data_IF_382237902522
#
_entry.id   IF_382237902522
#
_cell.length_a   1.000
_cell.length_b   1.000
_cell.length_c   1.000
_cell.angle_alpha   90.00
_cell.angle_beta   90.00
_cell.angle_gamma   90.00
#
_symmetry.space_group_name_H-M   'P 1'
#
loop_
_entity.id
_entity.type
_entity.pdbx_description
1 polymer ?
#
# COMPACT_ATOMS: atom_id res chain seq x y z
N UNK A 1 -3.10 11.76 -12.09
CA UNK A 1 -2.94 11.35 -10.22
C UNK A 1 -1.57 10.31 -10.04
N UNK A 2 -1.31 9.30 -10.90
CA UNK A 2 -0.18 8.41 -11.14
C UNK A 2 0.73 9.25 -10.78
N UNK A 3 1.38 9.92 -11.63
CA UNK A 3 2.47 10.30 -11.50
C UNK A 3 3.00 11.96 -10.50
N UNK A 4 2.17 12.19 -9.72
CA UNK A 4 2.06 12.81 -8.41
C UNK A 4 1.69 12.07 -7.29
N UNK A 5 1.25 10.64 -7.75
CA UNK A 5 1.50 9.75 -6.58
C UNK A 5 2.44 9.17 -6.48
N UNK A 6 3.17 8.69 -7.69
CA UNK A 6 4.96 8.70 -8.02
C UNK A 6 5.56 9.17 -7.37
N UNK A 7 6.05 10.83 -7.40
CA UNK A 7 6.49 11.70 -6.90
C UNK A 7 6.50 11.62 -5.24
N UNK A 8 4.90 11.77 -5.02
CA UNK A 8 4.97 11.96 -3.71
C UNK A 8 5.58 10.46 -2.92
N UNK A 9 5.41 9.14 -3.07
CA UNK A 9 5.76 8.24 -2.59
C UNK A 9 7.78 8.38 -2.71
N UNK A 10 7.73 8.55 -3.87
CA UNK A 10 9.28 8.66 -4.22
C UNK A 10 10.13 9.83 -3.27
N UNK A 11 9.16 10.55 -2.76
CA UNK A 11 9.97 11.95 -2.21
C UNK A 11 9.97 11.28 -0.48
N UNK A 12 8.68 10.63 -0.20
CA UNK A 12 8.30 10.29 0.96
C UNK A 12 9.52 8.60 1.62
N UNK A 13 9.48 8.12 0.93
CA UNK A 13 9.85 6.71 1.03
C UNK A 13 11.41 7.05 0.45
N UNK A 14 12.09 8.12 0.05
CA UNK A 14 13.50 8.00 -0.73
C UNK A 14 14.14 7.15 -1.26
N UNK A 15 13.02 6.51 -1.93
CA UNK A 15 13.11 5.06 -3.28
C UNK A 15 12.60 5.14 -4.21
N UNK A 16 13.35 4.94 -5.60
CA UNK A 16 12.79 5.04 -6.34
C UNK A 16 11.68 3.34 -6.93
N UNK A 17 12.22 2.59 -6.20
CA UNK A 17 11.54 1.27 -6.32
C UNK A 17 10.22 0.88 -5.36
N UNK A 18 10.17 1.52 -4.92
CA UNK A 18 9.29 1.43 -3.84
C UNK A 18 7.83 1.90 -5.01
N UNK A 19 7.80 3.25 -5.53
CA UNK A 19 6.50 4.18 -5.84
C UNK A 19 6.33 2.83 -7.50
N UNK A 20 7.48 2.66 -7.91
CA UNK A 20 7.94 1.79 -9.03
C UNK A 20 6.63 0.27 -8.98
N UNK A 21 7.29 0.13 -8.13
CA UNK A 21 6.53 -1.41 -7.41
C UNK A 21 4.58 -1.44 -7.04
N UNK A 22 4.29 -0.27 -6.69
CA UNK A 22 3.03 0.61 -6.10
C UNK A 22 2.42 0.59 -7.83
N UNK A 23 3.01 1.26 -8.44
CA UNK A 23 2.69 1.32 -9.95
C UNK A 23 2.17 0.28 -10.55
N UNK A 24 3.06 -0.66 -10.73
CA UNK A 24 2.94 -1.62 -11.25
C UNK A 24 2.28 -2.61 -10.82
N UNK A 25 1.66 -3.07 -9.28
CA UNK A 25 0.83 -3.55 -8.51
C UNK A 25 -0.76 -3.39 -8.99
N UNK A 26 -0.80 -2.29 -8.74
CA UNK A 26 -1.93 -1.38 -9.42
C UNK A 26 -2.80 -1.36 -10.19
N UNK A 27 -1.47 -1.31 -11.59
CA UNK A 27 -1.48 -1.57 -13.14
C UNK A 27 -2.51 -3.21 -13.19
N UNK A 28 -1.38 -4.10 -12.43
CA UNK A 28 -2.03 -5.23 -12.52
C UNK A 28 -3.02 -5.59 -11.79
N UNK A 29 -3.18 -5.03 -10.89
CA UNK A 29 -4.75 -5.29 -9.78
C UNK A 29 -6.14 -4.62 -10.83
N UNK A 30 -5.70 -3.45 -11.74
CA UNK A 30 -6.32 -3.20 -12.29
C UNK A 30 -6.64 -3.72 -13.63
N UNK A 31 -5.97 -4.64 -14.27
CA UNK A 31 -5.93 -5.49 -15.70
C UNK A 31 -6.24 -6.96 -15.14
N UNK A 32 -6.71 -6.95 -13.86
CA UNK A 32 -7.12 -8.68 -13.01
C UNK A 32 -8.61 -8.36 -13.50
N UNK A 33 -8.78 -6.72 -12.72
CA UNK A 33 -10.37 -6.53 -12.05
C UNK A 33 -10.92 -6.49 -13.27
N UNK A 34 -10.78 -5.93 -14.38
CA UNK A 34 -11.14 -5.45 -15.94
C UNK A 34 -11.66 -6.50 -16.51
N UNK A 35 -10.37 -7.72 -16.44
CA UNK A 35 -10.32 -9.14 -17.18
C UNK A 35 -11.31 -10.11 -16.49
N UNK A 36 -11.38 -9.87 -15.23
CA UNK A 36 -12.60 -10.77 -14.54
C UNK A 36 -13.97 -10.07 -14.58
N UNK A 37 -14.24 -8.87 -14.51
CA UNK A 37 -15.40 -8.16 -14.63
C UNK A 37 -16.12 -8.20 -16.34
N UNK A 38 -15.18 -8.44 -17.41
CA UNK A 38 -15.68 -8.21 -18.57
C UNK A 38 -16.08 -9.85 -18.56
N UNK A 39 -15.12 -10.98 -18.52
CA UNK A 39 -15.59 -11.91 -19.29
C UNK A 39 -16.55 -12.76 -18.04
N UNK A 40 -16.82 -12.37 -16.65
CA UNK A 40 -18.41 -11.96 -15.79
C UNK A 40 -19.44 -11.99 -16.59
N UNK A 41 -19.06 -9.94 -16.69
CA UNK A 41 -20.64 -9.49 -16.82
C UNK A 41 -20.62 -8.98 -18.27
N UNK A 42 -20.00 -9.01 -18.92
CA UNK A 42 -19.99 -8.53 -20.27
C UNK A 42 -19.97 -9.91 -21.56
N UNK A 43 -19.06 -11.31 -20.80
CA UNK A 43 -19.07 -12.08 -21.81
C UNK A 43 -20.08 -13.72 -21.53
N UNK A 44 -20.38 -13.31 -20.06
CA UNK A 44 -20.94 -13.76 -19.71
C UNK A 44 -20.66 -15.55 -19.10
N UNK A 45 -18.96 -15.42 -18.81
CA UNK A 45 -18.69 -16.63 -18.46
C UNK A 45 -19.07 -17.03 -17.34
N UNK A 46 -18.74 -18.12 -17.15
CA UNK A 46 -19.54 -19.01 -15.87
C UNK A 46 -20.86 -19.41 -15.77
N UNK A 47 -21.84 -18.51 -16.58
CA UNK A 47 -23.37 -18.74 -16.23
C UNK A 47 -24.34 -18.09 -15.04
N UNK A 48 -23.20 -16.81 -14.45
CA UNK A 48 -23.29 -16.22 -13.01
C UNK A 48 -24.49 -15.00 -13.58
N UNK A 49 -24.43 -14.77 -14.97
CA UNK A 49 -25.15 -13.55 -15.23
C UNK A 49 -26.33 -14.16 -16.49
N UNK A 50 -27.49 -13.94 -16.42
CA UNK A 50 -29.08 -14.56 -16.63
C UNK A 50 -28.74 -13.71 -18.37
N UNK A 51 -28.28 -12.64 -18.64
CA UNK A 51 -28.70 -11.73 -19.11
C UNK A 51 -27.34 -10.71 -19.27
N UNK A 52 -26.04 -11.05 -19.91
CA UNK A 52 -24.50 -10.21 -20.62
C UNK A 52 -25.09 -9.05 -20.96
N UNK A 53 -24.19 -8.10 -20.55
CA UNK A 53 -24.62 -7.00 -21.43
C UNK A 53 -23.26 -5.80 -21.24
N UNK A 54 -22.56 -5.23 -22.38
CA UNK A 54 -21.43 -4.18 -22.37
C UNK A 54 -21.54 -3.58 -21.52
N UNK A 55 -20.51 -3.28 -20.69
CA UNK A 55 -19.78 -2.23 -19.68
C UNK A 55 -20.04 -0.98 -19.72
N UNK A 56 -20.66 0.08 -18.98
CA UNK A 56 -21.19 1.29 -18.91
C UNK A 56 -19.86 1.75 -19.29
N UNK A 57 -19.25 2.85 -20.52
CA UNK A 57 -18.36 3.35 -20.34
C UNK A 57 -17.80 4.69 -19.13
N UNK A 58 -18.17 4.71 -18.09
CA UNK A 58 -18.20 4.88 -17.17
C UNK A 58 -17.79 4.44 -16.19
N UNK A 59 -18.02 3.12 -15.85
CA UNK A 59 -17.29 1.88 -15.15
C UNK A 59 -15.93 2.18 -14.96
N UNK A 60 -15.16 1.85 -16.08
CA UNK A 60 -13.61 2.27 -15.83
C UNK A 60 -12.80 3.56 -15.18
N UNK A 61 -13.78 4.52 -15.46
CA UNK A 61 -13.27 6.10 -14.71
C UNK A 61 -13.57 5.22 -12.77
N UNK A 62 -14.71 5.33 -12.77
CA UNK A 62 -14.95 5.42 -11.37
C UNK A 62 -14.19 4.07 -10.98
N UNK A 63 -13.83 2.97 -10.97
CA UNK A 63 -13.24 1.92 -10.90
C UNK A 63 -11.70 2.22 -10.98
N UNK A 64 -11.34 2.92 -11.65
CA UNK A 64 -9.91 2.98 -11.28
C UNK A 64 -9.51 4.80 -10.62
N UNK A 65 -10.66 5.30 -10.01
CA UNK A 65 -10.50 6.51 -9.45
C UNK A 65 -10.64 6.16 -8.15
N UNK A 66 -11.98 5.45 -7.78
CA UNK A 66 -11.69 4.82 -6.73
C UNK A 66 -11.29 3.77 -6.06
N UNK A 67 -10.79 2.62 -6.83
CA UNK A 67 -9.29 1.77 -6.30
C UNK A 67 -8.01 2.16 -6.25
N UNK A 68 -7.82 3.59 -6.95
CA UNK A 68 -6.78 4.32 -7.02
C UNK A 68 -6.37 4.99 -5.85
N UNK A 69 -7.57 5.62 -4.98
CA UNK A 69 -7.89 6.20 -4.11
C UNK A 69 -7.56 5.33 -2.67
N UNK A 70 -8.25 4.47 -2.72
CA UNK A 70 -7.89 2.95 -1.17
C UNK A 70 -6.97 2.64 -1.67
N UNK A 71 -6.07 2.15 -2.85
CA UNK A 71 -5.19 1.81 -3.21
C UNK A 71 -4.37 2.62 -2.33
N UNK A 72 -3.96 3.74 -2.99
CA UNK A 72 -2.67 4.40 -2.14
C UNK A 72 -2.71 5.07 -0.75
N UNK A 73 -4.22 4.76 0.07
CA UNK A 73 -3.90 5.28 1.70
C UNK A 73 -3.07 3.82 2.47
N UNK A 74 -3.47 2.86 1.78
CA UNK A 74 -2.94 1.39 2.27
C UNK A 74 -1.47 1.05 1.50
N UNK A 75 -1.60 1.75 0.69
CA UNK A 75 0.25 1.39 0.03
C UNK A 75 1.41 2.05 1.47
N UNK A 76 0.71 3.43 1.25
CA UNK A 76 1.39 4.65 2.60
C UNK A 76 1.74 3.75 3.58
N UNK A 77 0.25 3.41 4.25
CA UNK A 77 0.70 2.61 5.59
C UNK A 77 1.58 1.57 5.62
N UNK A 78 1.21 0.57 5.06
CA UNK A 78 2.07 -0.73 4.78
C UNK A 78 3.33 -0.17 4.97
N UNK A 79 3.85 0.48 3.45
CA UNK A 79 5.87 1.04 3.34
C UNK A 79 6.03 1.79 4.28
N UNK A 80 5.24 2.49 4.96
CA UNK A 80 5.70 3.56 6.16
C UNK A 80 6.11 2.44 7.15
N UNK A 81 5.38 1.54 7.75
CA UNK A 81 6.27 0.26 8.52
C UNK A 81 6.76 -0.33 8.21
N UNK A 82 7.38 -0.59 7.14
CA UNK A 82 8.73 -1.50 6.50
C UNK A 82 9.63 -0.53 6.61
N UNK A 83 9.56 0.65 6.44
CA UNK A 83 10.70 1.67 6.24
C UNK A 83 11.13 2.39 7.67
N UNK A 84 10.24 2.36 8.71
CA UNK A 84 10.59 2.43 10.05
C UNK A 84 11.09 1.38 10.54
N UNK A 85 11.16 0.19 10.22
CA UNK A 85 11.63 -0.96 10.80
C UNK A 85 12.97 -0.91 10.22
N UNK A 86 13.43 -0.40 8.95
CA UNK A 86 14.62 -0.56 8.05
C UNK A 86 15.69 0.86 8.68
N UNK A 87 15.37 2.03 9.01
CA UNK A 87 15.61 2.66 9.67
C UNK A 87 16.09 2.61 10.63
N UNK A 88 15.67 1.82 11.92
CA UNK A 88 15.88 1.10 13.03
C UNK A 88 16.76 0.31 13.53
N UNK A 89 17.55 0.05 12.11
CA UNK A 89 18.62 -0.52 12.03
C UNK A 89 18.22 -2.23 11.81
N UNK A 90 17.22 -2.98 11.52
CA UNK A 90 16.65 -4.10 10.74
C UNK A 90 17.48 -3.93 9.58
N UNK A 91 17.31 -5.51 9.56
CA UNK A 91 18.67 -6.03 8.12
C UNK A 91 16.49 -5.73 7.30
N UNK A 92 17.00 -5.53 6.31
CA UNK A 92 15.93 -5.30 5.08
C UNK A 92 14.87 -6.14 5.05
N UNK A 93 15.41 -7.52 4.99
CA UNK A 93 14.05 -8.48 5.07
C UNK A 93 13.26 -8.77 6.49
N UNK A 94 14.23 -8.43 7.39
CA UNK A 94 13.57 -8.65 9.24
C UNK A 94 12.54 -7.32 8.85
N UNK A 95 13.12 -5.94 8.44
CA UNK A 95 11.91 -4.95 8.31
C UNK A 95 10.70 -5.38 7.73
N UNK A 96 11.31 -5.39 6.61
CA UNK A 96 9.80 -6.09 5.58
C UNK A 96 8.90 -6.86 6.30
N UNK A 97 9.64 -7.97 6.98
CA UNK A 97 8.75 -8.93 7.57
C UNK A 97 7.83 -8.64 8.70
N UNK A 98 8.69 -7.74 9.40
CA UNK A 98 8.27 -7.15 10.75
C UNK A 98 7.13 -5.98 10.57
N UNK A 99 7.23 -4.94 9.69
CA UNK A 99 6.36 -4.28 9.15
C UNK A 99 5.16 -4.48 8.57
N UNK A 100 5.35 -5.80 7.57
CA UNK A 100 4.31 -6.44 6.84
C UNK A 100 3.28 -6.89 8.09
N UNK A 101 3.65 -7.59 9.40
CA UNK A 101 3.09 -8.18 10.37
C UNK A 101 2.02 -7.31 10.93
N UNK A 102 2.71 -6.09 11.12
CA UNK A 102 1.84 -5.16 11.99
C UNK A 102 0.95 -4.67 10.82
N UNK A 103 0.97 -4.54 9.47
CA UNK A 103 0.26 -3.55 8.75
C UNK A 103 -0.63 -4.29 8.25
N UNK A 104 -0.34 -5.68 7.78
CA UNK A 104 -1.18 -7.04 7.73
C UNK A 104 -2.41 -7.02 7.90
N UNK A 105 -2.99 -6.87 9.27
CA UNK A 105 -4.03 -7.55 10.46
C UNK A 105 -4.80 -5.71 9.73
N UNK A 106 -3.94 -4.40 9.65
CA UNK A 106 -4.87 -3.68 9.46
C UNK A 106 -5.31 -3.21 7.91
N UNK A 107 -4.69 -3.61 7.14
CA UNK A 107 -5.03 -3.82 5.56
C UNK A 107 -6.15 -4.85 5.70
N UNK A 108 -6.11 -6.30 6.29
CA UNK A 108 -6.82 -7.11 5.73
C UNK A 108 -8.67 -6.69 6.75
N UNK A 109 -8.04 -5.91 7.58
CA UNK A 109 -9.85 -5.38 8.28
C UNK A 109 -10.86 -4.87 7.29
N UNK A 110 -9.15 -3.48 6.79
CA UNK A 110 -9.94 -2.71 6.56
C UNK A 110 -11.01 -2.60 4.77
N UNK A 111 -9.55 -3.74 4.00
CA UNK A 111 -10.31 -4.65 3.17
C UNK A 111 -11.51 -5.40 3.38
N UNK A 112 -11.83 -5.80 4.43
CA UNK A 112 -12.60 -6.95 4.32
C UNK A 112 -14.13 -6.32 4.74
N UNK A 113 -14.07 -5.00 5.30
CA UNK A 113 -15.46 -3.84 5.51
C UNK A 113 -15.39 -3.64 4.34
N UNK A 114 -14.48 -2.58 3.42
CA UNK A 114 -15.01 -2.54 1.98
C UNK A 114 -15.31 -3.24 1.16
N UNK A 115 -15.17 -4.60 0.93
CA UNK A 115 -15.00 -5.80 0.12
C UNK A 115 -17.42 -6.24 1.04
N UNK A 116 -17.06 -6.25 1.78
CA UNK A 116 -18.89 -6.50 2.63
C UNK A 116 -19.40 -5.13 2.54
N UNK A 117 -19.33 -3.50 2.34
CA UNK A 117 -19.89 -2.88 1.63
C UNK A 117 -20.11 -2.67 0.06
N UNK A 118 -19.23 -3.01 -0.80
CA UNK A 118 -19.27 -3.27 -2.39
C UNK A 118 -19.86 -4.54 -2.69
N UNK A 119 -19.61 -5.67 -1.96
CA UNK A 119 -20.48 -7.31 -1.95
C UNK A 119 -22.16 -6.73 -1.59
N UNK A 120 -22.18 -5.87 -0.80
CA UNK A 120 -23.71 -5.65 -0.69
C UNK A 120 -24.58 -5.02 -1.62
N UNK A 121 -23.78 -4.02 -2.84
CA UNK A 121 -24.31 -3.61 -4.72
C UNK A 121 -24.99 -4.51 -5.21
N UNK A 122 -23.87 -5.47 -5.23
CA UNK A 122 -24.09 -7.02 -6.09
C UNK A 122 -25.97 -7.51 -5.65
N UNK A 123 -26.63 -7.53 -4.07
CA UNK A 123 -27.73 -7.50 -3.93
C UNK A 123 -29.25 -6.48 -4.35
N UNK A 124 -28.34 -5.57 -4.94
CA UNK A 124 -29.16 -4.47 -5.36
C UNK A 124 -29.77 -5.17 -6.96
N UNK A 125 -31.06 -4.78 -7.13
CA UNK A 125 -31.87 -4.88 -8.55
C UNK A 125 -31.36 -4.24 -9.90
N UNK A 126 -30.79 -2.94 -10.02
CA UNK A 126 -30.46 -2.32 -10.62
C UNK A 126 -28.66 -3.09 -11.31
N UNK A 127 -28.88 -3.65 -12.82
CA UNK A 127 -27.50 -4.48 -12.93
C UNK A 127 -26.21 -3.27 -13.16
N UNK A 128 -26.33 -2.20 -13.44
CA UNK A 128 -25.72 -1.43 -13.41
C UNK A 128 -24.48 -1.26 -11.44
N UNK A 129 -25.46 -1.09 -10.86
CA UNK A 129 -25.19 -1.35 -9.15
C UNK A 129 -24.55 -2.21 -9.12
N UNK A 130 -24.98 -3.77 -9.93
CA UNK A 130 -24.46 -5.25 -9.35
C UNK A 130 -23.13 -5.16 -10.04
N UNK A 131 -22.76 -4.69 -11.27
CA UNK A 131 -21.24 -4.69 -11.74
C UNK A 131 -20.49 -3.82 -11.34
N UNK A 132 -20.78 -2.73 -10.95
CA UNK A 132 -19.90 -1.25 -10.03
C UNK A 132 -19.33 -2.53 -8.90
N UNK A 133 -20.83 -3.02 -7.96
CA UNK A 133 -20.12 -3.55 -6.73
C UNK A 133 -19.01 -5.14 -6.88
N UNK A 134 -19.77 -5.25 -8.14
CA UNK A 134 -18.85 -6.93 -8.03
C UNK A 134 -17.41 -6.56 -8.58
N UNK A 135 -17.06 -5.41 -9.33
CA UNK A 135 -15.87 -5.12 -9.80
C UNK A 135 -14.92 -4.17 -8.32
N UNK A 136 -15.61 -3.42 -7.70
CA UNK A 136 -15.03 -3.17 -6.90
C UNK A 136 -14.53 -3.99 -5.57
N UNK A 137 -15.44 -5.02 -5.55
CA UNK A 137 -14.82 -5.81 -4.34
C UNK A 137 -14.07 -6.77 -4.95
N UNK A 138 -14.36 -7.15 -5.81
CA UNK A 138 -13.10 -7.86 -7.07
C UNK A 138 -11.92 -7.32 -6.94
N UNK A 139 -11.95 -5.58 -6.95
CA UNK A 139 -10.89 -4.89 -7.28
C UNK A 139 -10.47 -5.06 -5.65
N UNK A 140 -10.93 -4.75 -4.78
CA UNK A 140 -10.62 -4.49 -3.50
C UNK A 140 -9.78 -6.24 -3.15
N UNK A 141 -10.36 -6.73 -3.49
CA UNK A 141 -9.95 -8.16 -3.37
C UNK A 141 -8.61 -9.28 -3.65
N UNK A 142 -8.13 -8.01 -4.65
CA UNK A 142 -6.94 -8.88 -6.06
C UNK A 142 -6.03 -7.35 -5.48
N UNK A 143 -6.40 -6.25 -5.05
CA UNK A 143 -5.36 -5.09 -4.67
C UNK A 143 -4.84 -5.79 -3.22
N UNK A 144 -5.92 -6.03 -2.21
CA UNK A 144 -5.05 -6.08 -0.68
C UNK A 144 -4.50 -7.39 -1.07
N UNK A 145 -5.29 -8.55 -1.45
CA UNK A 145 -4.95 -9.74 -1.23
C UNK A 145 -3.85 -10.04 -1.59
N UNK A 146 -3.61 -10.28 -2.97
CA UNK A 146 -2.50 -10.32 -4.19
C UNK A 146 -1.87 -9.60 -4.47
N UNK A 147 -1.79 -8.37 -4.94
CA UNK A 147 -1.01 -7.33 -4.52
C UNK A 147 -0.20 -6.75 -3.71
N UNK A 148 -0.56 -6.63 -2.56
CA UNK A 148 -0.26 -5.91 -1.22
C UNK A 148 -0.13 -7.13 -0.23
N UNK A 149 -0.77 -8.28 -0.08
CA UNK A 149 -0.44 -9.10 1.18
C UNK A 149 0.81 -10.32 0.45
N UNK A 150 1.14 -10.11 -0.85
CA UNK A 150 2.00 -11.17 -1.56
C UNK A 150 2.86 -10.73 -2.54
N UNK A 151 2.45 -9.77 -3.45
CA UNK A 151 3.30 -9.42 -4.56
C UNK A 151 3.65 -8.64 -4.38
N UNK A 152 3.60 -7.45 -3.27
CA UNK A 152 4.86 -6.11 -2.77
C UNK A 152 5.80 -6.68 -1.70
N UNK A 153 5.10 -7.71 -0.65
CA UNK A 153 6.36 -7.92 0.42
C UNK A 153 7.52 -8.82 -0.27
N UNK A 154 6.65 -9.71 -1.42
CA UNK A 154 7.84 -10.57 -1.97
C UNK A 154 8.63 -10.07 -2.92
N UNK A 155 8.22 -8.85 -3.52
CA UNK A 155 9.45 -8.31 -4.26
C UNK A 155 10.28 -7.15 -3.39
N UNK A 156 9.86 -6.77 -2.16
CA UNK A 156 10.40 -6.14 -1.07
C UNK A 156 11.45 -7.12 -1.02
N UNK A 157 11.62 -8.05 -0.43
CA UNK A 157 11.87 -9.00 0.34
C UNK A 157 13.56 -9.62 -0.95
N UNK A 158 13.10 -9.86 -1.69
CA UNK A 158 13.58 -10.13 -2.75
C UNK A 158 14.61 -8.73 -3.71
N UNK A 159 13.94 -7.80 -3.57
CA UNK A 159 15.45 -6.24 -3.62
C UNK A 159 16.40 -6.21 -2.29
N UNK A 160 15.65 -6.35 -1.45
CA UNK A 160 16.32 -6.16 0.10
C UNK A 160 16.93 -5.17 -0.18
N UNK A 161 17.90 -4.80 0.07
CA UNK A 161 18.35 -3.43 0.08
C UNK A 161 18.25 -2.55 -0.90
N UNK A 162 18.57 -3.12 -2.36
CA UNK A 162 18.03 -2.27 -3.75
C UNK A 162 16.79 -1.83 -3.25
N UNK A 163 15.71 -2.18 -2.82
CA UNK A 163 14.65 -1.80 -2.37
C UNK A 163 14.29 -0.08 -2.20
N UNK A 164 15.42 0.14 -0.83
CA UNK A 164 15.80 1.55 -0.84
C UNK A 164 16.72 1.96 -1.41
N UNK A 165 17.18 2.17 -2.71
CA UNK A 165 18.38 2.69 -3.04
C UNK A 165 17.92 3.73 -3.67
N UNK A 166 17.97 5.13 -3.53
CA UNK A 166 17.69 6.43 -3.75
C UNK A 166 18.98 6.70 -4.59
N UNK A 167 19.00 7.71 -5.84
CA UNK A 167 20.07 8.41 -6.33
C UNK A 167 20.54 9.60 -5.64
N UNK A 168 22.24 9.65 -5.42
CA UNK A 168 22.81 10.95 -4.69
C UNK A 168 22.15 11.91 -5.20
N UNK A 169 22.16 12.36 -6.35
CA UNK A 169 21.64 13.79 -6.91
C UNK A 169 20.10 14.23 -6.73
N UNK A 170 19.56 13.59 -6.08
CA UNK A 170 18.07 13.39 -6.12
C UNK A 170 17.92 13.51 -4.27
N UNK A 171 18.38 13.02 -3.75
CA UNK A 171 18.75 13.26 -2.01
C UNK A 171 19.20 14.76 -1.96
N UNK A 172 19.82 15.48 -2.81
CA UNK A 172 20.30 16.37 -2.32
C UNK A 172 19.31 17.59 -2.85
N UNK A 173 18.28 17.71 -3.51
CA UNK A 173 17.48 18.30 -4.18
C UNK A 173 16.07 18.15 -3.05
N UNK A 174 15.94 16.44 -2.46
CA UNK A 174 14.79 16.41 -1.22
C UNK A 174 15.13 16.82 -0.03
N UNK A 175 13.65 17.54 0.42
CA UNK A 175 14.10 17.95 1.95
C UNK A 175 14.18 16.66 3.10
N UNK A 176 14.81 17.11 3.73
CA UNK A 176 15.22 15.63 5.10
C UNK A 176 13.23 16.15 5.60
N UNK A 177 12.35 15.08 5.37
CA UNK A 177 11.10 15.17 5.54
C UNK A 177 11.51 13.95 7.31
N UNK A 178 11.03 14.51 8.14
CA UNK A 178 11.18 13.41 9.27
C UNK A 178 10.07 13.13 9.61
N UNK A 179 9.51 12.68 8.52
CA UNK A 179 8.07 11.76 8.85
C UNK A 179 8.32 10.60 10.25
N UNK A 180 9.55 9.73 9.81
CA UNK A 180 9.74 8.88 11.25
C UNK A 180 9.99 9.38 12.78
N UNK A 181 9.96 10.68 13.14
CA UNK A 181 10.69 11.09 14.08
C UNK A 181 12.32 10.82 14.75
N UNK A 182 13.14 10.56 13.90
CA UNK A 182 14.14 10.46 13.90
C UNK A 182 15.04 11.72 14.66
N UNK A 183 14.62 12.66 14.33
CA UNK A 183 15.07 14.11 15.20
C UNK A 183 14.75 13.53 17.13
N UNK A 184 13.53 13.21 17.16
CA UNK A 184 13.16 12.74 18.17
C UNK A 184 13.63 11.70 18.93
N UNK A 185 13.92 10.53 18.37
CA UNK A 185 14.79 9.66 18.92
C UNK A 185 16.03 10.00 19.10
N UNK A 186 16.85 10.68 18.39
CA UNK A 186 18.20 11.06 18.77
C UNK A 186 18.33 11.83 20.29
N UNK A 187 17.23 12.64 20.21
CA UNK A 187 16.92 14.10 21.22
C UNK A 187 17.28 13.08 22.67
N UNK A 188 15.98 12.13 22.60
CA UNK A 188 15.71 11.25 23.80
C UNK A 188 16.97 10.20 24.12
N UNK A 189 17.38 9.78 23.20
CA UNK A 189 18.71 9.11 23.25
C UNK A 189 20.07 10.31 23.73
N UNK A 190 20.22 11.18 23.71
CA UNK A 190 20.71 12.09 24.56
C UNK A 190 20.29 12.63 25.84
N UNK A 191 18.94 13.04 26.28
CA UNK A 191 18.49 13.13 27.50
C UNK A 191 19.08 11.95 28.41
N UNK A 192 18.56 10.41 27.81
CA UNK A 192 18.66 9.41 28.65
C UNK A 192 20.64 9.16 29.07
N UNK A 193 21.70 9.54 28.19
CA UNK A 193 22.82 9.34 28.28
C UNK A 193 23.36 10.54 28.87
N UNK A 194 22.80 12.19 29.34
CA UNK A 194 23.07 12.69 30.38
C UNK A 194 22.56 12.35 31.71
N UNK A 195 21.19 11.89 31.77
CA UNK A 195 20.59 11.38 32.96
C UNK A 195 21.71 10.32 33.64
N UNK A 196 21.67 9.32 32.68
CA UNK A 196 22.61 8.03 33.51
C UNK A 196 24.36 8.93 33.86
N UNK A 197 24.54 9.56 33.44
CA UNK A 197 25.80 10.38 33.33
C UNK A 197 25.53 11.48 34.43
N UNK A 198 24.60 11.80 35.25
CA UNK A 198 24.28 12.68 36.52
C UNK A 198 24.05 11.67 37.34
N UNK A 199 23.17 10.59 37.15
CA UNK A 199 23.04 9.79 38.51
C UNK A 199 24.34 8.97 38.90
N UNK A 200 25.61 8.27 37.93
CA UNK A 200 26.97 8.00 38.07
C UNK A 200 27.83 8.73 38.74
N UNK A 201 27.41 10.23 38.62
CA UNK A 201 28.62 10.77 39.29
C UNK A 201 27.59 11.00 40.94
N UNK A 202 26.79 11.11 41.20
CA UNK A 202 25.80 10.97 42.54
C UNK A 202 26.21 9.88 43.24
N UNK A 203 26.55 9.09 42.83
CA UNK A 203 26.88 7.86 43.33
C UNK A 203 28.70 7.64 43.51
N UNK A 204 29.21 8.40 42.71
CA UNK A 204 31.21 8.46 43.29
C UNK A 204 31.35 9.45 44.17
N UNK A 205 30.63 10.32 44.80
CA UNK A 205 30.93 11.45 45.68
C UNK A 205 30.03 10.85 47.18
#
# INVERSE_FOLDING_TARGET
MLGLAFIVLMLVFRSIWVPLIAAAGFALSMAATFGITVAIWQEGMFGIVDDPQPLLSFLPIMLIGLTFGLAMDYQVFLVTRMREGFVNGKTAGNATSNGFKHGARVVTAAALIMMSVFAAFILMDEPFIKTMGFALAAGVLIDAFVVRMMIIPATMFVLDKKAWWFPRWLDKITPNMDIEGEALHSDREELLRAQREKVGETHRG
#
